data_IF_083996375047
#
_entry.id   IF_083996375047
#
_cell.length_a   1.000
_cell.length_b   1.000
_cell.length_c   1.000
_cell.angle_alpha   90.00
_cell.angle_beta   90.00
_cell.angle_gamma   90.00
#
_symmetry.space_group_name_H-M   'P 1'
#
loop_
_entity.id
_entity.type
_entity.pdbx_description
1 polymer ?
#
# COMPACT_ATOMS: atom_id res chain seq x y z
N UNK A 1 66.14 -44.82 12.54
CA UNK A 1 65.07 -45.42 13.33
C UNK A 1 63.90 -44.19 12.75
N UNK A 2 63.22 -44.78 11.44
CA UNK A 2 62.06 -45.89 11.25
C UNK A 2 60.58 -44.93 12.16
N UNK A 3 59.31 -44.61 11.19
CA UNK A 3 58.81 -44.78 10.05
C UNK A 3 57.50 -43.64 10.35
N UNK A 4 57.01 -43.63 8.98
CA UNK A 4 56.14 -42.76 8.74
C UNK A 4 54.33 -43.83 8.57
N UNK A 5 53.78 -42.91 7.75
CA UNK A 5 52.39 -43.69 7.18
C UNK A 5 50.74 -43.47 8.46
N UNK A 6 49.90 -43.16 8.51
CA UNK A 6 48.83 -42.80 7.49
C UNK A 6 47.73 -42.56 8.02
N UNK A 7 46.36 -41.68 7.42
CA UNK A 7 45.38 -42.51 7.03
C UNK A 7 44.57 -41.42 6.30
N UNK A 8 43.76 -42.15 5.34
CA UNK A 8 42.90 -41.16 4.14
C UNK A 8 41.48 -41.41 4.73
N UNK A 9 40.88 -40.69 4.51
CA UNK A 9 39.22 -40.93 4.99
C UNK A 9 38.47 -41.47 4.18
N UNK A 10 38.36 -42.53 3.81
CA UNK A 10 37.12 -43.23 3.07
C UNK A 10 36.13 -43.23 3.71
N UNK A 11 35.00 -42.62 3.08
CA UNK A 11 33.65 -43.12 3.22
C UNK A 11 32.99 -44.37 2.31
N UNK A 12 32.74 -45.09 3.02
CA UNK A 12 31.64 -46.52 2.22
C UNK A 12 30.37 -46.21 1.98
N UNK A 13 29.64 -46.10 1.52
CA UNK A 13 27.82 -45.98 1.11
C UNK A 13 27.54 -47.61 1.94
N UNK A 14 26.24 -47.55 2.22
CA UNK A 14 25.34 -48.99 2.33
C UNK A 14 24.31 -48.64 2.62
N UNK A 15 23.05 -47.99 1.55
CA UNK A 15 21.43 -47.83 1.92
C UNK A 15 21.12 -49.55 2.54
N UNK A 16 20.14 -48.99 3.49
CA UNK A 16 19.11 -50.04 3.45
C UNK A 16 17.42 -49.76 3.32
N UNK A 17 16.61 -50.52 2.77
CA UNK A 17 15.39 -50.08 2.27
C UNK A 17 14.38 -51.13 3.58
N UNK A 18 13.33 -50.28 3.73
CA UNK A 18 11.61 -51.00 3.83
C UNK A 18 11.01 -50.47 4.54
N UNK A 19 9.65 -49.86 3.67
CA UNK A 19 8.70 -48.88 3.70
C UNK A 19 7.56 -50.34 4.98
N UNK A 20 7.33 -48.91 5.63
CA UNK A 20 5.89 -49.78 6.59
C UNK A 20 4.98 -48.52 7.07
N UNK A 21 3.71 -47.93 6.42
CA UNK A 21 2.90 -46.70 6.76
C UNK A 21 2.16 -47.42 8.03
N UNK A 22 1.37 -46.93 8.63
CA UNK A 22 0.33 -47.37 9.63
C UNK A 22 -0.57 -45.78 9.04
N UNK A 23 -1.37 -45.69 8.74
CA UNK A 23 -2.28 -44.61 8.41
C UNK A 23 -3.06 -44.27 10.00
N UNK A 24 -3.74 -43.32 9.71
CA UNK A 24 -4.71 -43.12 11.67
C UNK A 24 -3.90 -41.85 12.44
N UNK A 25 -3.97 -40.80 12.40
CA UNK A 25 -4.77 -39.83 13.32
C UNK A 25 -4.43 -38.40 12.58
N UNK A 26 -5.76 -37.87 12.28
CA UNK A 26 -5.86 -36.44 11.85
C UNK A 26 -5.47 -35.58 13.02
N UNK A 27 -4.80 -34.85 13.48
CA UNK A 27 -4.50 -34.18 14.97
C UNK A 27 -3.40 -33.00 14.24
N UNK A 28 -3.51 -31.91 13.25
CA UNK A 28 -2.93 -30.56 13.48
C UNK A 28 -3.96 -29.53 13.42
N UNK A 29 -3.87 -28.82 14.91
CA UNK A 29 -4.49 -28.49 15.58
C UNK A 29 -3.54 -27.38 15.28
N UNK A 30 -3.78 -26.52 14.11
CA UNK A 30 -3.58 -25.23 13.13
C UNK A 30 -4.06 -24.41 14.53
N UNK A 31 -3.20 -23.68 15.63
CA UNK A 31 -3.75 -22.59 16.63
C UNK A 31 -3.63 -21.72 15.40
N UNK A 32 -4.74 -21.49 14.97
CA UNK A 32 -5.12 -19.61 14.14
C UNK A 32 -5.04 -18.39 14.93
N UNK A 33 -3.73 -18.05 15.14
CA UNK A 33 -2.83 -16.93 15.74
C UNK A 33 -3.41 -16.29 14.88
N UNK A 34 -5.16 -15.70 15.24
CA UNK A 34 -5.44 -14.45 14.46
C UNK A 34 -4.90 -13.24 14.71
N UNK A 35 -4.19 -13.10 13.76
CA UNK A 35 -3.68 -11.50 13.70
C UNK A 35 -5.07 -10.63 13.29
N UNK A 36 -5.76 -9.63 14.71
CA UNK A 36 -6.22 -8.90 14.37
C UNK A 36 -5.29 -7.52 14.30
N UNK A 37 -5.35 -7.66 12.50
CA UNK A 37 -4.16 -6.76 11.95
C UNK A 37 -5.08 -5.28 12.22
N UNK A 38 -4.93 -4.37 13.26
CA UNK A 38 -5.99 -2.97 13.29
C UNK A 38 -6.16 -2.32 11.88
N UNK A 39 -6.97 -2.01 11.79
CA UNK A 39 -7.22 -1.34 10.32
C UNK A 39 -6.78 -0.52 10.15
N UNK A 40 -6.01 -0.44 8.97
CA UNK A 40 -4.55 0.40 8.28
C UNK A 40 -5.92 1.57 8.51
N UNK A 41 -5.35 2.21 8.88
CA UNK A 41 -5.65 4.33 8.64
C UNK A 41 -5.44 4.74 7.62
N UNK A 42 -6.84 5.48 6.61
CA UNK A 42 -6.68 5.93 5.35
C UNK A 42 -5.65 7.07 5.39
N UNK A 43 -4.46 7.06 4.58
CA UNK A 43 -3.67 8.49 4.30
C UNK A 43 -4.36 9.45 4.26
N UNK A 44 -4.57 10.99 4.60
CA UNK A 44 -5.07 11.96 4.20
C UNK A 44 -3.62 12.42 3.98
N UNK A 45 -3.93 13.52 2.87
CA UNK A 45 -2.98 13.88 1.64
C UNK A 45 -3.83 15.13 1.69
N UNK A 46 -2.16 16.63 1.84
CA UNK A 46 -2.77 18.02 1.49
C UNK A 46 -2.23 18.81 1.10
N UNK A 47 -2.51 19.50 -0.07
CA UNK A 47 -2.37 20.48 -0.72
C UNK A 47 -2.30 21.53 -1.35
N UNK A 48 -1.85 22.63 -2.21
CA UNK A 48 -2.81 23.59 -2.22
C UNK A 48 -2.56 24.14 -3.77
N UNK A 49 -3.66 24.18 -4.36
CA UNK A 49 -3.14 24.61 -5.87
C UNK A 49 -4.44 25.37 -6.70
N UNK A 50 -4.52 25.35 -7.81
CA UNK A 50 -5.55 26.54 -8.59
C UNK A 50 -6.64 25.21 -9.41
N UNK A 51 -8.01 25.60 -8.79
CA UNK A 51 -9.19 24.95 -9.69
C UNK A 51 -9.04 25.12 -11.39
N UNK A 52 -8.61 24.54 -12.25
CA UNK A 52 -9.05 24.58 -13.45
C UNK A 52 -10.17 24.31 -14.42
N UNK A 53 -11.03 23.46 -13.35
CA UNK A 53 -12.35 22.96 -14.15
C UNK A 53 -13.25 22.51 -12.97
N UNK A 54 -14.95 22.59 -13.06
CA UNK A 54 -15.42 21.58 -12.28
C UNK A 54 -16.37 20.97 -13.05
N UNK A 55 -16.46 19.33 -12.62
CA UNK A 55 -17.75 18.86 -13.29
C UNK A 55 -18.85 18.58 -11.96
N UNK A 56 -19.41 17.86 -12.56
CA UNK A 56 -20.80 16.84 -11.77
C UNK A 56 -19.83 16.24 -10.42
N UNK A 57 -19.07 15.19 -10.79
CA UNK A 57 -18.22 14.14 -10.18
C UNK A 57 -16.70 14.64 -9.73
N UNK A 58 -16.36 15.42 -9.93
CA UNK A 58 -14.69 15.92 -10.29
C UNK A 58 -14.49 16.93 -10.40
N UNK A 59 -13.14 17.35 -10.04
CA UNK A 59 -12.94 18.68 -10.17
C UNK A 59 -11.11 18.52 -10.74
N UNK A 60 -11.01 19.68 -11.59
CA UNK A 60 -9.65 19.21 -11.98
C UNK A 60 -8.75 20.25 -11.66
N UNK A 61 -7.36 20.19 -10.54
CA UNK A 61 -6.47 21.21 -9.59
C UNK A 61 -5.02 21.17 -10.23
N UNK A 62 -5.11 22.41 -10.81
CA UNK A 62 -3.04 22.28 -10.83
C UNK A 62 -2.73 22.64 -9.17
N UNK A 63 -2.46 21.85 -9.33
CA UNK A 63 -1.51 21.15 -7.52
C UNK A 63 -0.49 21.47 -7.11
N UNK A 64 0.17 22.26 -6.62
CA UNK A 64 1.91 22.22 -5.86
C UNK A 64 2.05 20.92 -5.98
N UNK A 65 3.11 20.49 -5.32
CA UNK A 65 4.43 19.25 -5.41
C UNK A 65 3.41 18.19 -4.16
N UNK A 66 3.71 17.38 -3.77
CA UNK A 66 2.86 16.65 -2.87
C UNK A 66 4.23 15.38 -2.50
N UNK A 67 4.62 15.92 -0.94
CA UNK A 67 5.72 15.26 -1.03
C UNK A 67 6.42 13.98 -0.78
N UNK A 68 4.32 13.41 0.18
CA UNK A 68 4.43 12.04 0.46
C UNK A 68 3.86 11.47 -0.76
N UNK A 69 3.45 11.67 -1.74
CA UNK A 69 3.73 10.86 -3.04
C UNK A 69 4.50 11.23 -3.86
N UNK A 70 5.68 11.78 -3.71
CA UNK A 70 6.92 12.11 -4.76
C UNK A 70 6.07 12.70 -6.01
N UNK A 71 5.25 13.90 -5.74
CA UNK A 71 4.74 14.43 -6.63
C UNK A 71 5.22 15.65 -7.35
N UNK A 72 5.32 15.94 -8.56
CA UNK A 72 5.79 17.13 -9.06
C UNK A 72 4.55 18.12 -9.05
N UNK A 73 4.73 19.45 -8.94
CA UNK A 73 3.29 19.88 -9.29
C UNK A 73 2.64 19.99 -10.65
N UNK A 74 1.40 19.31 -10.77
CA UNK A 74 0.82 18.93 -12.00
C UNK A 74 -0.92 19.78 -12.14
N UNK A 75 -1.57 19.34 -13.68
CA UNK A 75 -3.15 19.40 -13.20
C UNK A 75 -3.31 17.76 -13.55
N UNK A 76 -4.61 17.42 -12.43
CA UNK A 76 -5.02 16.54 -12.62
C UNK A 76 -6.54 16.29 -12.12
N UNK A 77 -7.49 15.56 -12.33
CA UNK A 77 -8.77 15.60 -11.91
C UNK A 77 -8.90 14.94 -10.44
N UNK A 78 -9.28 15.25 -9.22
CA UNK A 78 -9.61 14.64 -8.21
C UNK A 78 -11.30 14.47 -8.22
N UNK A 79 -11.60 13.23 -7.79
CA UNK A 79 -13.31 12.42 -7.70
C UNK A 79 -13.25 13.84 -6.44
N UNK A 80 -14.94 14.03 -6.32
CA UNK A 80 -15.67 14.86 -5.38
C UNK A 80 -16.85 13.49 -5.08
N UNK A 81 -16.74 13.47 -3.43
CA UNK A 81 -17.53 11.99 -2.81
C UNK A 81 -19.28 12.36 -3.22
N UNK A 82 -19.52 11.33 -3.36
CA UNK A 82 -21.10 11.35 -3.93
C UNK A 82 -22.23 11.72 -2.73
N UNK A 83 -21.52 12.07 -1.68
CA UNK A 83 -22.71 12.85 -0.72
C UNK A 83 -21.67 13.63 0.19
N UNK A 84 -20.82 14.75 -0.59
CA UNK A 84 -20.28 15.77 -0.17
C UNK A 84 -20.72 17.00 -0.23
N UNK A 85 -20.40 17.57 1.07
CA UNK A 85 -21.57 18.94 1.06
C UNK A 85 -20.46 20.35 0.27
N UNK A 86 -19.07 19.95 -0.50
CA UNK A 86 -18.57 20.27 -1.36
C UNK A 86 -19.36 20.97 -2.52
N UNK A 87 -18.75 22.45 -2.08
CA UNK A 87 -19.60 23.23 -2.90
C UNK A 87 -18.57 23.77 -4.39
N UNK A 88 -19.14 23.80 -5.93
CA UNK A 88 -18.36 24.52 -6.16
C UNK A 88 -17.68 25.38 -6.47
N UNK A 89 -16.17 25.92 -6.15
CA UNK A 89 -15.76 26.86 -6.75
C UNK A 89 -15.53 27.45 -7.99
N UNK A 90 -15.03 28.99 -8.65
CA UNK A 90 -14.98 29.27 -9.42
C UNK A 90 -13.47 28.68 -10.33
N UNK A 91 -13.29 28.89 -11.60
CA UNK A 91 -11.78 28.46 -12.25
C UNK A 91 -10.75 29.53 -12.12
N UNK A 92 -9.96 29.08 -11.72
CA UNK A 92 -8.64 30.01 -11.43
C UNK A 92 -8.63 30.66 -9.65
N UNK A 93 -9.80 29.91 -8.87
CA UNK A 93 -9.95 30.04 -7.15
C UNK A 93 -8.42 29.33 -6.94
N UNK A 94 -7.65 30.06 -6.39
CA UNK A 94 -6.79 29.31 -5.68
C UNK A 94 -7.21 28.72 -4.24
N UNK A 95 -6.55 27.83 -3.85
CA UNK A 95 -7.51 26.93 -2.98
C UNK A 95 -6.23 25.73 -1.97
N UNK A 96 -6.33 25.91 -0.77
CA UNK A 96 -6.18 24.41 0.21
C UNK A 96 -7.01 23.13 0.23
N UNK A 97 -6.89 22.40 -0.25
CA UNK A 97 -8.04 20.78 -0.12
C UNK A 97 -7.12 19.67 0.41
N UNK A 98 -7.40 18.95 0.87
CA UNK A 98 -7.28 17.63 1.11
C UNK A 98 -7.56 16.44 0.37
N UNK A 99 -7.18 15.38 0.26
CA UNK A 99 -7.82 13.64 -0.50
C UNK A 99 -7.15 12.84 -0.09
N UNK A 100 -7.77 11.82 -0.37
CA UNK A 100 -7.21 10.27 0.11
C UNK A 100 -6.80 9.63 -1.24
N UNK A 101 -6.50 8.68 -1.00
CA UNK A 101 -6.58 7.38 -1.81
C UNK A 101 -7.23 6.29 -1.71
N UNK A 102 -8.68 6.34 -2.92
CA UNK A 102 -9.24 4.57 -2.89
C UNK A 102 -9.16 4.03 -3.99
N UNK A 103 -9.86 2.92 -4.31
CA UNK A 103 -9.76 2.16 -4.95
C UNK A 103 -10.00 2.46 -6.26
N UNK A 104 -11.10 4.00 -6.58
CA UNK A 104 -11.12 4.51 -8.03
C UNK A 104 -10.39 5.49 -7.91
N UNK A 105 -9.14 5.96 -7.54
CA UNK A 105 -7.78 7.04 -7.47
C UNK A 105 -8.35 7.98 -6.60
N UNK A 106 -7.96 9.25 -6.39
CA UNK A 106 -8.10 10.28 -5.50
C UNK A 106 -9.66 11.10 -5.31
N UNK A 107 -9.91 10.72 -4.01
CA UNK A 107 -11.08 11.73 -3.61
C UNK A 107 -10.59 12.26 -2.87
N UNK A 108 -11.53 13.88 -3.23
CA UNK A 108 -11.31 14.97 -1.96
C UNK A 108 -12.28 15.19 -1.00
N UNK A 109 -11.25 14.96 0.10
CA UNK A 109 -12.05 15.24 1.47
C UNK A 109 -12.77 16.37 2.07
N UNK A 110 -11.87 17.27 1.53
CA UNK A 110 -12.22 18.90 1.79
C UNK A 110 -11.47 19.64 0.97
N UNK A 111 -12.01 21.31 0.45
CA UNK A 111 -11.62 22.04 -0.21
C UNK A 111 -12.00 23.32 0.61
N UNK A 112 -10.92 24.35 0.39
CA UNK A 112 -11.30 26.11 0.88
C UNK A 112 -10.70 26.82 0.00
N UNK A 113 -10.85 27.57 -0.34
CA UNK A 113 -10.50 28.58 -1.29
C UNK A 113 -9.85 29.50 -0.38
N UNK A 114 -8.74 29.84 -0.80
CA UNK A 114 -7.30 30.63 -0.07
C UNK A 114 -7.95 31.94 0.52
N UNK A 115 -7.76 32.73 1.55
CA UNK A 115 -8.44 33.82 1.59
C UNK A 115 -7.11 34.38 0.78
N UNK A 116 -7.20 35.93 0.37
CA UNK A 116 -6.22 36.56 -0.47
C UNK A 116 -5.55 37.68 1.03
#
# INVERSE_FOLDING_TARGET
>A
MRITYSAIISSLIFFVSSFISPVWANDHQHHAMMHTTPPAATAVYQTTGIVKQWNADSVTLSHAPVADLKWPAMTMAFTLPSTSEITPLAVNTPVTFSFIQTDSGYTLTAITPQQP
#
